data_IF_482277931128
#
_entry.id   IF_482277931128
#
_cell.length_a   1.000
_cell.length_b   1.000
_cell.length_c   1.000
_cell.angle_alpha   90.00
_cell.angle_beta   90.00
_cell.angle_gamma   90.00
#
_symmetry.space_group_name_H-M   'P 1'
#
loop_
_entity.id
_entity.type
_entity.pdbx_description
1 polymer ?
#
# COMPACT_ATOMS: atom_id res chain seq x y z
N UNK A 1 17.20 11.07 16.83
CA UNK A 1 17.03 10.22 15.66
C UNK A 1 15.55 10.28 15.00
N UNK A 2 15.35 11.37 14.46
CA UNK A 2 13.68 11.94 14.82
C UNK A 2 13.35 10.92 13.54
N UNK A 3 12.39 9.82 14.31
CA UNK A 3 12.00 8.66 13.18
C UNK A 3 11.25 9.61 12.40
N UNK A 4 11.14 8.83 10.93
CA UNK A 4 10.55 9.74 10.08
C UNK A 4 8.88 9.98 10.67
N UNK A 5 8.32 11.04 10.48
CA UNK A 5 7.11 11.73 10.92
C UNK A 5 6.56 11.43 9.88
N UNK A 6 5.78 9.64 9.65
CA UNK A 6 5.08 9.47 8.78
C UNK A 6 3.82 9.75 8.39
N UNK A 7 3.51 11.18 7.92
CA UNK A 7 2.56 11.41 7.75
C UNK A 7 1.77 10.41 7.19
N UNK A 8 0.55 10.13 8.19
CA UNK A 8 -0.06 8.55 7.70
C UNK A 8 -0.38 8.45 6.13
N UNK A 9 0.07 7.18 5.98
CA UNK A 9 -0.30 6.60 4.60
C UNK A 9 -1.66 7.10 4.12
N UNK A 10 -2.72 7.01 4.51
CA UNK A 10 -4.11 8.24 4.42
C UNK A 10 -3.55 9.38 3.01
N UNK A 11 -2.42 9.89 3.96
CA UNK A 11 -2.86 11.32 2.66
C UNK A 11 -1.90 10.85 0.99
N UNK A 12 -1.21 10.13 1.14
CA UNK A 12 -1.22 9.53 -0.55
C UNK A 12 -1.91 9.08 -0.65
N UNK A 13 -3.30 8.34 -0.25
CA UNK A 13 -4.36 7.72 -0.63
C UNK A 13 -5.48 8.48 -0.95
N UNK A 14 -5.76 9.45 0.07
CA UNK A 14 -7.00 10.35 -0.29
C UNK A 14 -5.96 11.95 0.36
N UNK A 15 -5.01 12.57 -0.65
CA UNK A 15 -5.03 13.94 -0.21
C UNK A 15 -5.66 15.06 0.60
N UNK A 16 -5.58 15.20 1.75
CA UNK A 16 -6.41 15.49 2.65
C UNK A 16 -7.29 16.82 2.14
N UNK A 17 -8.51 16.49 1.55
CA UNK A 17 -9.50 17.43 1.07
C UNK A 17 -8.56 18.60 0.22
N UNK A 18 -7.91 18.63 -0.74
CA UNK A 18 -6.28 19.33 -0.91
C UNK A 18 -6.90 20.28 -1.81
N UNK A 19 -8.21 20.69 -2.02
CA UNK A 19 -8.83 21.79 -2.88
C UNK A 19 -10.14 21.76 -2.66
N UNK A 20 -11.05 22.36 -1.76
CA UNK A 20 -12.64 22.62 -1.56
C UNK A 20 -13.23 23.10 -2.46
N UNK A 21 -12.67 23.47 -3.39
CA UNK A 21 -12.90 24.00 -5.08
C UNK A 21 -13.11 23.18 -5.77
N UNK A 22 -12.37 22.13 -5.74
CA UNK A 22 -11.77 21.53 -6.66
C UNK A 22 -12.98 19.93 -7.00
N UNK A 23 -13.87 19.83 -5.87
CA UNK A 23 -14.75 19.31 -6.22
C UNK A 23 -16.21 19.62 -6.04
N UNK A 24 -16.76 20.37 -7.10
CA UNK A 24 -18.15 21.01 -7.54
C UNK A 24 -18.76 19.86 -7.65
N UNK A 25 -19.27 18.87 -6.98
CA UNK A 25 -19.82 17.43 -7.41
C UNK A 25 -21.33 17.76 -6.87
N UNK A 26 -22.30 17.17 -6.80
CA UNK A 26 -23.24 16.57 -6.82
C UNK A 26 -22.99 15.92 -5.45
N UNK A 27 -23.88 15.90 -4.71
CA UNK A 27 -23.90 15.29 -3.42
C UNK A 27 -22.16 15.09 -2.63
N UNK A 28 -21.72 16.27 -2.32
CA UNK A 28 -20.55 16.43 -1.49
C UNK A 28 -20.72 16.17 -0.39
N UNK A 29 -21.79 16.37 0.16
CA UNK A 29 -22.21 15.48 1.52
C UNK A 29 -21.87 14.26 1.62
N UNK A 30 -22.36 13.73 1.36
CA UNK A 30 -22.33 11.81 1.04
C UNK A 30 -20.53 11.82 0.84
N UNK A 31 -20.02 12.04 -0.38
CA UNK A 31 -18.87 11.84 -0.61
C UNK A 31 -17.94 12.39 0.57
N UNK A 32 -18.53 13.43 1.10
CA UNK A 32 -17.41 13.77 2.41
C UNK A 32 -17.52 12.78 3.84
N UNK A 33 -18.45 11.59 3.99
CA UNK A 33 -18.82 11.02 4.94
C UNK A 33 -17.87 9.91 4.45
N UNK A 34 -18.23 9.39 2.94
CA UNK A 34 -17.15 8.41 2.75
C UNK A 34 -15.79 8.49 2.69
N UNK A 35 -15.52 9.48 2.50
CA UNK A 35 -13.80 9.72 2.14
C UNK A 35 -13.25 10.07 3.74
N UNK A 36 -14.25 10.60 5.09
CA UNK A 36 -13.76 10.91 6.23
C UNK A 36 -13.49 9.25 6.45
N UNK A 37 -14.99 8.12 6.53
CA UNK A 37 -14.72 7.08 6.69
C UNK A 37 -13.70 6.22 5.93
N UNK A 38 -13.40 5.76 4.90
CA UNK A 38 -11.86 6.04 4.23
C UNK A 38 -10.41 5.78 5.42
N UNK A 39 -10.06 7.34 5.34
CA UNK A 39 -9.18 7.79 6.10
C UNK A 39 -9.15 7.07 7.51
N UNK A 40 -10.00 7.07 8.28
CA UNK A 40 -10.81 6.40 9.08
C UNK A 40 -9.91 5.34 9.75
N UNK A 41 -10.49 4.27 7.87
CA UNK A 41 -10.21 2.83 8.23
C UNK A 41 -8.89 2.75 7.39
N UNK A 42 -8.44 3.93 6.89
CA UNK A 42 -6.70 3.64 6.23
C UNK A 42 -5.91 3.98 7.68
N UNK A 43 -6.54 4.26 8.78
CA UNK A 43 -5.63 4.92 10.12
C UNK A 43 -5.59 4.02 11.30
N UNK A 44 -6.98 3.28 11.30
CA UNK A 44 -6.91 2.49 11.82
C UNK A 44 -5.95 1.29 11.84
N UNK A 45 -5.56 0.64 13.50
CA UNK A 45 -4.26 -0.68 13.99
C UNK A 45 -4.43 -1.55 12.94
N UNK A 46 -6.19 -2.26 12.20
CA UNK A 46 -5.84 -3.18 11.28
C UNK A 46 -5.43 -3.22 10.18
N UNK A 47 -5.84 -1.75 9.75
CA UNK A 47 -5.32 -1.80 8.59
C UNK A 47 -4.02 -1.29 7.96
N UNK A 48 -3.23 -0.80 9.75
CA UNK A 48 -1.67 -0.13 9.63
C UNK A 48 -0.99 -1.89 9.68
N UNK A 49 -1.63 -2.47 10.57
CA UNK A 49 -1.06 -3.57 10.64
C UNK A 49 -0.86 -4.77 9.28
N UNK A 50 -2.00 -4.78 8.76
CA UNK A 50 -2.04 -5.42 7.32
C UNK A 50 -1.45 -4.95 6.39
N UNK A 51 -1.25 -3.67 6.03
CA UNK A 51 -0.61 -2.75 5.36
C UNK A 51 1.27 -3.10 5.60
N UNK A 52 1.52 -2.99 6.66
CA UNK A 52 2.82 -3.13 7.36
C UNK A 52 3.21 -4.70 6.81
N UNK A 53 2.45 -5.78 6.88
CA UNK A 53 2.85 -6.62 6.75
C UNK A 53 2.96 -7.54 5.12
N UNK A 54 2.02 -6.86 4.54
CA UNK A 54 2.27 -6.88 2.87
C UNK A 54 3.17 -6.14 2.01
N UNK A 55 3.76 -4.86 2.55
CA UNK A 55 4.62 -3.63 2.53
C UNK A 55 6.14 -4.63 3.07
N UNK A 56 6.23 -5.37 3.95
CA UNK A 56 7.18 -6.21 4.34
C UNK A 56 7.33 -7.69 3.23
N UNK A 57 6.37 -8.15 2.63
CA UNK A 57 6.48 -9.43 2.31
C UNK A 57 7.07 -8.93 0.89
N UNK A 58 6.07 -7.93 0.42
CA UNK A 58 6.62 -7.11 -0.84
C UNK A 58 8.13 -6.57 -1.06
N UNK A 59 8.65 -6.29 -0.04
CA UNK A 59 10.26 -5.88 0.26
C UNK A 59 11.43 -6.85 0.29
N UNK A 60 10.54 -7.80 1.19
CA UNK A 60 11.36 -9.20 1.04
C UNK A 60 11.53 -9.85 -0.13
N UNK A 61 10.52 -10.07 -1.48
CA UNK A 61 10.61 -9.82 -2.53
C UNK A 61 11.47 -9.54 -3.33
N UNK A 62 11.33 -7.90 -3.28
CA UNK A 62 12.58 -7.40 -3.21
C UNK A 62 14.24 -7.73 -3.35
N UNK A 63 14.32 -7.82 -2.13
CA UNK A 63 15.92 -8.55 -1.16
C UNK A 63 16.11 -9.94 -2.41
N UNK A 64 14.91 -10.85 -1.94
CA UNK A 64 15.23 -11.80 -2.76
C UNK A 64 15.30 -11.75 -4.00
N UNK A 65 15.07 -11.30 -4.95
CA UNK A 65 15.18 -10.76 -6.25
C UNK A 65 16.71 -10.44 -6.47
N UNK A 66 16.79 -9.58 -6.03
CA UNK A 66 18.41 -8.62 -5.92
C UNK A 66 19.73 -9.90 -5.44
N UNK A 67 19.25 -10.29 -4.74
CA UNK A 67 20.03 -11.52 -4.45
C UNK A 67 20.20 -12.99 -5.03
N UNK A 68 19.23 -12.76 -5.84
CA UNK A 68 19.21 -14.41 -6.75
C UNK A 68 20.08 -13.99 -7.84
N UNK A 69 20.27 -12.41 -8.46
CA UNK A 69 20.87 -11.99 -9.33
C UNK A 69 22.00 -11.27 -9.48
N UNK A 70 22.06 -11.50 -7.86
CA UNK A 70 23.86 -10.69 -7.67
C UNK A 70 24.83 -11.73 -8.04
N UNK A 71 25.59 -11.97 -8.68
CA UNK A 71 26.73 -12.77 -8.66
C UNK A 71 27.94 -13.02 -8.03
N UNK A 72 27.96 -11.67 -6.90
CA UNK A 72 28.81 -12.09 -5.93
C UNK A 72 27.91 -11.49 -4.54
N UNK A 73 28.81 -11.90 -3.22
CA UNK A 73 28.47 -11.23 -1.76
C UNK A 73 28.56 -9.58 -1.92
N UNK A 74 29.77 -9.02 -2.32
CA UNK A 74 30.19 -7.80 -2.38
C UNK A 74 29.87 -7.37 -3.95
N UNK A 75 28.78 -6.30 -4.06
CA UNK A 75 28.60 -5.70 -5.35
C UNK A 75 28.86 -4.45 -5.37
N UNK A 76 28.93 -3.71 -6.45
CA UNK A 76 29.37 -1.89 -6.31
C UNK A 76 28.19 -1.38 -6.49
N UNK A 77 27.55 -0.63 -5.38
CA UNK A 77 26.17 0.02 -5.63
C UNK A 77 25.69 0.24 -6.94
N UNK A 78 26.43 0.77 -7.91
CA UNK A 78 26.34 1.13 -8.96
C UNK A 78 25.71 -0.04 -10.29
N UNK A 79 25.56 -1.17 -9.77
CA UNK A 79 25.14 -2.54 -10.28
C UNK A 79 24.13 -3.00 -9.67
N UNK A 80 24.11 -2.74 -8.14
CA UNK A 80 22.94 -3.23 -7.50
C UNK A 80 21.54 -1.89 -8.12
N UNK A 81 21.94 -0.56 -8.23
CA UNK A 81 20.64 0.39 -8.34
C UNK A 81 19.91 -0.28 -9.46
N UNK A 82 20.55 -0.73 -10.84
CA UNK A 82 19.93 -1.57 -11.82
C UNK A 82 18.63 -2.70 -11.69
N UNK A 83 19.42 -3.53 -10.59
CA UNK A 83 18.60 -4.62 -9.99
C UNK A 83 17.42 -4.65 -9.26
N UNK A 84 17.72 -2.99 -8.28
CA UNK A 84 16.25 -2.76 -7.72
C UNK A 84 15.55 -2.21 -9.06
N UNK A 85 15.72 -1.37 -9.58
CA UNK A 85 14.78 -0.95 -10.22
C UNK A 85 13.98 -2.08 -11.29
N UNK A 86 14.60 -3.26 -12.01
CA UNK A 86 14.79 -4.10 -12.59
C UNK A 86 13.19 -4.75 -11.82
N UNK A 87 13.22 -5.08 -10.24
CA UNK A 87 12.67 -5.65 -9.38
C UNK A 87 11.56 -5.51 -9.44
N UNK A 88 11.09 -4.25 -9.18
CA UNK A 88 9.80 -3.42 -9.49
C UNK A 88 8.62 -3.70 -10.29
N UNK A 89 9.73 -4.09 -11.84
CA UNK A 89 9.38 -4.61 -12.94
C UNK A 89 8.76 -6.16 -13.55
N UNK A 90 9.36 -6.66 -12.31
CA UNK A 90 9.17 -7.96 -12.23
C UNK A 90 7.81 -8.07 -11.29
N UNK A 91 8.33 -7.68 -10.33
CA UNK A 91 7.24 -8.25 -8.93
C UNK A 91 6.04 -7.58 -8.54
N UNK A 92 6.00 -6.76 -9.72
CA UNK A 92 4.77 -5.60 -9.68
C UNK A 92 3.87 -6.12 -10.98
N UNK A 93 4.31 -7.33 -11.72
CA UNK A 93 3.40 -7.49 -12.48
C UNK A 93 2.41 -8.70 -12.32
N UNK A 94 0.87 -8.62 -13.41
CA UNK A 94 0.32 -8.92 -12.90
C UNK A 94 0.01 -10.54 -13.47
N UNK A 95 0.75 -10.83 -13.57
CA UNK A 95 1.10 -12.70 -13.83
C UNK A 95 1.29 -13.38 -12.72
N UNK A 96 0.58 -14.75 -13.09
CA UNK A 96 0.33 -15.78 -11.72
C UNK A 96 2.12 -15.84 -10.98
N UNK A 97 1.67 -15.91 -10.03
CA UNK A 97 2.54 -16.35 -8.68
C UNK A 97 3.85 -14.89 -8.55
N UNK A 98 3.14 -13.86 -9.00
CA UNK A 98 3.95 -12.66 -8.82
C UNK A 98 3.73 -12.04 -7.31
N UNK A 99 4.69 -11.67 -6.76
CA UNK A 99 4.20 -11.00 -4.86
C UNK A 99 3.25 -9.89 -5.33
N UNK A 100 2.70 -9.52 -6.56
CA UNK A 100 1.83 -8.36 -5.88
C UNK A 100 0.56 -9.27 -6.33
N UNK A 101 0.65 -10.13 -7.20
CA UNK A 101 -0.62 -10.99 -6.80
C UNK A 101 -1.20 -11.99 -5.70
N UNK A 102 0.23 -12.39 -5.52
CA UNK A 102 -0.18 -12.93 -3.65
C UNK A 102 -0.33 -11.95 -2.70
N UNK A 103 -0.08 -10.71 -3.00
CA UNK A 103 -0.43 -9.71 -1.43
C UNK A 103 -2.48 -9.68 -2.04
N UNK A 104 -2.60 -9.66 -2.89
CA UNK A 104 -4.15 -9.14 -3.95
C UNK A 104 -4.62 -10.76 -3.25
N UNK A 105 -4.43 -11.56 -3.41
CA UNK A 105 -5.08 -13.16 -2.37
C UNK A 105 -4.46 -13.35 -1.58
N UNK A 106 -4.43 -12.65 -0.51
CA UNK A 106 -3.29 -13.06 0.68
C UNK A 106 -4.70 -12.81 1.91
N UNK A 107 -4.79 -13.77 2.42
CA UNK A 107 -5.63 -13.82 3.62
C UNK A 107 -5.87 -12.88 4.41
N UNK A 108 -5.03 -12.05 4.82
CA UNK A 108 -4.68 -10.88 5.70
C UNK A 108 -5.53 -9.74 4.89
N UNK A 109 -5.37 -9.48 3.83
CA UNK A 109 -6.25 -8.54 2.98
C UNK A 109 -7.66 -9.39 2.92
N UNK A 110 -7.93 -10.51 2.55
CA UNK A 110 -9.31 -10.70 2.71
C UNK A 110 -10.00 -10.79 3.71
N UNK A 111 -9.15 -10.79 5.27
CA UNK A 111 -9.64 -10.84 6.46
C UNK A 111 -9.75 -9.05 6.87
N UNK A 112 -9.12 -8.33 6.43
CA UNK A 112 -9.38 -6.71 6.20
C UNK A 112 -10.69 -6.30 5.52
N UNK A 113 -10.71 -6.96 4.22
CA UNK A 113 -11.90 -6.80 3.77
C UNK A 113 -13.22 -7.40 3.77
N UNK A 114 -13.16 -8.36 4.67
CA UNK A 114 -14.38 -8.75 5.28
C UNK A 114 -14.60 -8.00 6.29
N UNK A 115 -13.66 -7.76 6.89
CA UNK A 115 -13.99 -6.74 8.21
C UNK A 115 -14.33 -4.92 8.13
N UNK A 116 -14.10 -4.83 6.68
CA UNK A 116 -14.45 -3.48 6.34
C UNK A 116 -16.06 -3.56 5.71
N UNK A 117 -16.30 -4.74 5.50
CA UNK A 117 -18.07 -5.26 5.06
C UNK A 117 -18.51 -5.61 5.89
N UNK A 118 -18.36 -5.54 7.06
CA UNK A 118 -18.95 -5.90 8.41
C UNK A 118 -18.95 -5.13 9.70
N UNK A 119 -18.67 -3.78 9.09
CA UNK A 119 -18.76 -2.63 9.88
C UNK A 119 -20.44 -2.20 9.40
N UNK A 120 -20.87 -1.27 10.13
CA UNK A 120 -22.25 -0.39 10.02
C UNK A 120 -22.27 0.06 8.47
N UNK A 121 -23.36 0.41 8.13
CA UNK A 121 -22.93 1.27 6.67
C UNK A 121 -23.29 2.40 7.39
N UNK A 122 -22.57 3.35 6.31
CA UNK A 122 -22.40 5.05 6.67
C UNK A 122 -23.73 5.92 6.25
N UNK A 123 -24.10 6.59 7.51
CA UNK A 123 -25.62 7.18 6.97
C UNK A 123 -24.96 8.15 6.06
N UNK A 124 -25.93 8.15 4.95
CA UNK A 124 -26.02 8.97 3.66
C UNK A 124 -26.98 9.97 3.85
#
# INVERSE_FOLDING_TARGET
MDLLDCRHFSYLVVPKYANQNGFALPNFGQLDVLLRRLVEMLESTKCKEVTSSLVDFFFDAVVNFVNRHSNSREMPMARILPLITDSFHTLSRGDFDSPIQNILCSTELHSLSMHVFSLPPVKL
#
